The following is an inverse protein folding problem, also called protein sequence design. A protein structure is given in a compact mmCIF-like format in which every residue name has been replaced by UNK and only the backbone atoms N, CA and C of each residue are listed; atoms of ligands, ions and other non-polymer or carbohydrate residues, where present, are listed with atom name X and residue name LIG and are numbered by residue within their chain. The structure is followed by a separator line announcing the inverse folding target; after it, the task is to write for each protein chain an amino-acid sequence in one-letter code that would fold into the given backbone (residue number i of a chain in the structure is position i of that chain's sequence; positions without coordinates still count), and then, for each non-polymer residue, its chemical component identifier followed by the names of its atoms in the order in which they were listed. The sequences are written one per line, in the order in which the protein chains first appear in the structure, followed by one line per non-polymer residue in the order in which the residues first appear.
data_IF_238637909668
#
_entry.id   IF_238637909668
#
_cell.length_a   1.000
_cell.length_b   1.000
_cell.length_c   1.000
_cell.angle_alpha   90.00
_cell.angle_beta   90.00
_cell.angle_gamma   90.00
#
_symmetry.space_group_name_H-M   'P 1'
#
loop_
_entity.id
_entity.type
_entity.pdbx_description
1 polymer ?
#
# COMPACT_ATOMS: atom_id res chain seq x y z
N UNK A 1 -66.80 19.14 -14.68
CA UNK A 1 -66.37 18.35 -15.46
C UNK A 1 -65.12 19.33 -16.13
N UNK A 2 -64.38 19.60 -15.36
CA UNK A 2 -62.82 19.64 -15.61
C UNK A 2 -61.60 19.96 -14.88
N UNK A 3 -62.19 18.92 -13.71
CA UNK A 3 -60.98 18.13 -12.98
C UNK A 3 -59.91 17.65 -13.26
N UNK A 4 -60.68 16.64 -14.52
CA UNK A 4 -60.31 15.29 -14.46
C UNK A 4 -58.55 15.53 -15.96
N UNK A 5 -58.80 16.55 -16.67
CA UNK A 5 -57.42 16.57 -17.75
C UNK A 5 -56.64 17.12 -16.90
N UNK A 6 -56.28 17.48 -15.98
CA UNK A 6 -55.58 18.82 -15.08
C UNK A 6 -54.55 17.15 -14.19
N UNK A 7 -54.91 16.48 -14.00
CA UNK A 7 -54.50 15.19 -13.12
C UNK A 7 -53.85 14.33 -14.04
N UNK A 8 -54.59 14.13 -15.52
CA UNK A 8 -53.86 13.34 -16.36
C UNK A 8 -52.53 13.68 -17.16
N UNK A 9 -52.22 14.92 -17.18
CA UNK A 9 -51.35 15.20 -17.38
C UNK A 9 -49.92 15.59 -16.49
N UNK A 10 -49.91 15.27 -15.61
CA UNK A 10 -49.04 15.65 -14.37
C UNK A 10 -48.48 14.30 -14.07
N UNK A 11 -48.85 12.76 -14.19
CA UNK A 11 -48.98 11.49 -14.19
C UNK A 11 -47.45 11.33 -14.98
N UNK A 12 -47.09 11.52 -16.10
CA UNK A 12 -46.31 11.31 -17.59
C UNK A 12 -45.38 12.26 -16.23
N UNK A 13 -45.00 13.12 -16.14
CA UNK A 13 -44.06 14.44 -15.22
C UNK A 13 -43.50 13.73 -14.48
N UNK A 14 -44.49 13.42 -13.33
CA UNK A 14 -44.09 12.40 -11.91
C UNK A 14 -43.04 11.10 -12.00
N UNK A 15 -43.83 10.64 -13.50
CA UNK A 15 -43.02 8.87 -13.84
C UNK A 15 -41.53 9.04 -14.35
N UNK A 16 -41.44 10.20 -15.32
CA UNK A 16 -40.28 11.02 -15.80
C UNK A 16 -39.17 11.34 -14.93
N UNK A 17 -39.35 12.03 -13.23
CA UNK A 17 -38.74 12.40 -12.84
C UNK A 17 -38.23 11.28 -11.44
N UNK A 18 -39.28 10.46 -11.30
CA UNK A 18 -38.88 9.15 -10.76
C UNK A 18 -37.66 8.32 -11.57
N UNK A 19 -38.01 8.09 -12.49
CA UNK A 19 -37.30 7.40 -13.92
C UNK A 19 -35.90 8.34 -13.53
N UNK A 20 -35.24 9.20 -13.76
CA UNK A 20 -34.55 10.40 -13.81
C UNK A 20 -33.43 9.50 -12.15
N UNK A 21 -34.31 9.40 -10.70
CA UNK A 21 -33.77 9.79 -9.86
C UNK A 21 -33.19 7.83 -9.33
N UNK A 22 -33.54 6.53 -10.42
CA UNK A 22 -32.84 5.32 -10.42
C UNK A 22 -31.86 5.28 -11.06
N UNK A 23 -31.29 6.33 -12.17
CA UNK A 23 -30.27 6.21 -12.95
C UNK A 23 -29.24 6.98 -12.04
N UNK A 24 -28.80 6.83 -11.25
CA UNK A 24 -27.76 7.33 -10.05
C UNK A 24 -26.72 6.67 -9.62
N UNK A 25 -27.66 5.07 -9.36
CA UNK A 25 -26.82 4.43 -8.94
C UNK A 25 -25.54 3.60 -10.12
N UNK A 26 -25.55 4.35 -11.17
CA UNK A 26 -24.20 3.41 -11.77
C UNK A 26 -22.67 3.71 -11.12
N UNK A 27 -22.63 2.82 -10.46
CA UNK A 27 -21.60 2.43 -10.23
C UNK A 27 -20.01 2.72 -11.37
N UNK A 28 -19.49 3.92 -11.47
CA UNK A 28 -18.70 4.20 -12.69
C UNK A 28 -17.22 3.65 -11.95
N UNK A 29 -17.15 2.91 -12.98
CA UNK A 29 -15.76 2.54 -12.99
C UNK A 29 -15.01 3.41 -14.40
N UNK A 30 -15.41 4.66 -13.81
CA UNK A 30 -14.77 6.05 -14.56
C UNK A 30 -13.17 6.15 -14.65
N UNK A 31 -12.51 6.53 -15.32
CA UNK A 31 -11.50 7.47 -15.37
C UNK A 31 -10.76 6.88 -16.54
N UNK A 32 -9.40 7.35 -16.76
CA UNK A 32 -8.83 7.41 -18.23
C UNK A 32 -7.92 5.94 -17.85
N UNK A 33 -7.57 5.37 -16.61
CA UNK A 33 -6.86 4.32 -16.38
C UNK A 33 -7.24 3.19 -16.91
N UNK A 34 -6.95 1.85 -17.92
CA UNK A 34 -7.36 0.88 -17.69
C UNK A 34 -7.71 0.35 -16.83
N UNK A 35 -8.94 -1.07 -16.87
CA UNK A 35 -9.17 -1.83 -16.22
C UNK A 35 -8.72 -3.21 -16.16
N UNK A 36 -7.85 -3.84 -15.37
CA UNK A 36 -7.84 -5.39 -15.49
C UNK A 36 -6.63 -5.17 -16.26
N UNK A 37 -5.65 -4.28 -16.84
CA UNK A 37 -4.63 -4.57 -17.46
C UNK A 37 -3.66 -5.22 -16.81
N UNK A 38 -2.65 -6.18 -17.17
CA UNK A 38 -1.91 -6.60 -16.58
C UNK A 38 -0.94 -5.47 -16.66
N UNK A 39 -0.01 -5.63 -15.34
CA UNK A 39 1.07 -4.46 -15.56
C UNK A 39 2.68 -5.54 -15.37
N UNK A 40 3.35 -5.16 -16.44
CA UNK A 40 4.24 -6.75 -16.10
C UNK A 40 5.35 -6.20 -15.39
N UNK A 41 6.15 -6.84 -14.33
CA UNK A 41 7.06 -6.84 -13.59
C UNK A 41 7.60 -5.49 -13.59
N UNK A 42 8.54 -4.92 -12.87
CA UNK A 42 9.02 -3.89 -12.92
C UNK A 42 10.45 -3.97 -13.28
N UNK A 43 10.84 -3.33 -13.90
CA UNK A 43 12.61 -4.09 -14.49
C UNK A 43 13.46 -4.29 -13.37
N UNK A 44 14.03 -5.20 -13.16
CA UNK A 44 14.77 -6.55 -12.36
C UNK A 44 15.67 -5.84 -11.46
N UNK A 45 16.58 -4.77 -11.94
CA UNK A 45 17.28 -3.95 -11.22
C UNK A 45 16.90 -3.52 -9.72
N UNK A 46 16.06 -3.70 -9.03
CA UNK A 46 15.65 -3.61 -7.76
C UNK A 46 14.87 -4.39 -6.77
N UNK A 47 14.96 -5.19 -7.50
CA UNK A 47 13.69 -6.10 -6.06
C UNK A 47 14.18 -7.94 -6.75
N UNK A 48 15.35 -7.62 -5.55
CA UNK A 48 16.04 -8.60 -5.23
C UNK A 48 14.92 -9.17 -3.80
N UNK A 49 14.33 -10.29 -3.92
CA UNK A 49 13.57 -10.57 -2.79
C UNK A 49 14.72 -10.46 -1.52
N UNK A 50 13.75 -10.20 -0.23
CA UNK A 50 15.28 -9.97 1.10
C UNK A 50 15.47 -11.53 0.83
N UNK A 51 15.64 -12.23 0.11
CA UNK A 51 16.56 -13.25 0.53
C UNK A 51 17.82 -13.55 0.72
N UNK A 52 18.24 -14.42 0.41
CA UNK A 52 20.17 -15.16 0.30
C UNK A 52 21.12 -13.79 -0.38
N UNK A 53 20.29 -13.17 -1.85
CA UNK A 53 20.64 -12.43 -2.23
C UNK A 53 20.61 -10.52 -2.17
N UNK A 54 19.87 -10.38 -1.32
CA UNK A 54 19.37 -9.50 -1.12
C UNK A 54 20.84 -8.67 -0.73
N UNK A 55 21.10 -7.14 -1.11
CA UNK A 55 21.85 -5.79 -1.18
C UNK A 55 21.64 -5.12 -0.49
N UNK A 56 22.10 -5.42 0.64
CA UNK A 56 21.91 -4.02 1.59
C UNK A 56 21.89 -2.55 0.90
N UNK A 57 20.98 -1.91 1.44
CA UNK A 57 20.92 -0.42 0.76
C UNK A 57 21.19 0.69 1.70
N UNK A 58 21.92 1.88 1.23
CA UNK A 58 21.45 3.09 2.85
C UNK A 58 20.46 2.86 3.24
N UNK A 59 20.44 3.76 4.49
CA UNK A 59 19.31 3.61 5.18
C UNK A 59 18.30 2.39 5.51
N UNK A 60 18.68 1.27 5.73
CA UNK A 60 18.07 -0.05 5.94
C UNK A 60 18.19 -0.10 7.16
N UNK A 61 17.90 -0.90 7.91
CA UNK A 61 18.13 -1.09 9.51
C UNK A 61 18.17 -2.67 9.83
N UNK A 62 19.63 -2.65 10.16
CA UNK A 62 20.13 -4.43 10.23
C UNK A 62 19.76 -4.88 11.93
N UNK A 63 19.36 -5.92 12.06
CA UNK A 63 19.37 -6.51 13.50
C UNK A 63 20.73 -7.34 13.22
N UNK A 64 21.80 -7.03 14.90
CA UNK A 64 22.59 -7.52 14.43
C UNK A 64 23.18 -8.51 15.54
N UNK A 65 23.25 -9.73 15.71
CA UNK A 65 23.44 -10.45 16.79
C UNK A 65 24.61 -11.14 16.92
N UNK A 66 25.58 -10.97 17.81
CA UNK A 66 26.61 -11.35 18.61
C UNK A 66 26.58 -12.14 19.66
N UNK A 67 26.88 -13.55 19.25
CA UNK A 67 26.66 -14.36 20.77
C UNK A 67 27.20 -14.63 21.64
N UNK A 68 26.37 -14.48 22.85
CA UNK A 68 26.71 -13.90 24.42
C UNK A 68 27.85 -12.73 24.09
N UNK A 69 27.36 -11.75 23.64
CA UNK A 69 27.84 -9.99 23.75
C UNK A 69 26.68 -9.25 23.17
N UNK A 70 25.70 -9.07 24.49
CA UNK A 70 24.44 -8.25 24.86
C UNK A 70 24.95 -6.80 24.33
N UNK A 71 26.03 -6.19 24.11
CA UNK A 71 26.33 -4.76 24.31
C UNK A 71 26.83 -4.74 22.76
N UNK A 72 27.02 -5.78 21.62
CA UNK A 72 27.27 -5.80 20.43
C UNK A 72 26.19 -6.14 19.80
N UNK A 73 25.00 -7.09 20.56
CA UNK A 73 23.78 -6.91 19.99
C UNK A 73 22.70 -6.33 19.96
N UNK A 74 22.41 -6.02 18.64
CA UNK A 74 21.42 -4.66 18.51
C UNK A 74 20.81 -4.36 17.11
N UNK A 75 20.31 -3.14 17.44
CA UNK A 75 19.70 -2.85 15.66
C UNK A 75 20.36 -1.73 15.55
N UNK A 76 20.89 -1.58 13.85
CA UNK A 76 21.86 -0.87 13.51
C UNK A 76 21.44 -0.29 12.54
N UNK A 77 21.58 1.56 12.07
CA UNK A 77 20.89 1.99 11.19
C UNK A 77 22.30 2.29 9.97
N UNK A 78 21.65 1.82 8.72
CA UNK A 78 22.85 2.05 7.42
C UNK A 78 22.88 3.60 7.03
N UNK A 79 24.13 4.37 7.63
CA UNK A 79 23.89 5.37 6.95
C UNK A 79 23.66 6.02 5.25
N UNK A 80 23.43 6.95 5.30
CA UNK A 80 23.55 7.58 3.74
C UNK A 80 25.32 7.06 3.11
N UNK A 81 26.13 7.13 3.36
CA UNK A 81 27.44 6.64 3.00
C UNK A 81 27.48 5.24 2.86
N UNK A 82 26.34 4.38 3.52
CA UNK A 82 26.50 2.64 3.40
C UNK A 82 26.98 2.35 4.37
N UNK A 83 27.23 2.62 5.43
CA UNK A 83 28.49 2.09 6.63
C UNK A 83 27.23 2.15 7.86
N UNK A 84 27.50 0.68 8.79
CA UNK A 84 26.89 0.54 10.25
C UNK A 84 28.05 1.23 10.91
N UNK A 85 27.76 1.46 12.18
CA UNK A 85 28.45 1.81 13.45
C UNK A 85 28.37 0.84 14.55
N UNK A 86 29.59 0.32 14.94
CA UNK A 86 29.42 -1.42 16.01
C UNK A 86 30.58 -0.63 16.83
N UNK A 87 30.12 -1.04 18.01
CA UNK A 87 31.54 -0.52 19.54
C UNK A 87 32.52 -1.83 18.90
N UNK A 88 33.26 -1.24 19.34
CA UNK A 88 34.87 -1.81 19.35
C UNK A 88 35.60 -1.70 17.57
N UNK A 89 34.89 -1.77 17.06
CA UNK A 89 35.26 -1.71 15.01
C UNK A 89 34.95 -0.80 14.41
N UNK A 90 34.36 0.18 15.24
CA UNK A 90 33.80 1.32 14.27
C UNK A 90 33.04 1.57 13.24
N UNK A 91 33.07 2.23 12.04
CA UNK A 91 32.17 1.86 10.84
C UNK A 91 33.02 0.74 10.25
N UNK A 92 32.11 0.31 9.46
CA UNK A 92 31.95 -1.04 8.86
C UNK A 92 31.18 -0.49 7.37
N UNK A 93 31.47 -0.68 6.48
CA UNK A 93 30.86 -0.95 4.98
C UNK A 93 29.87 -1.78 5.28
N UNK A 94 28.88 -2.00 4.70
CA UNK A 94 27.59 -2.77 4.60
C UNK A 94 26.87 -2.35 3.55
N UNK A 95 27.10 -1.12 2.69
CA UNK A 95 26.09 -1.27 1.95
C UNK A 95 26.79 -1.91 0.26
N UNK A 96 25.84 -2.41 -0.62
CA UNK A 96 26.10 -3.87 -1.21
C UNK A 96 26.82 -5.09 -1.15
N UNK A 97 26.58 -5.57 0.42
CA UNK A 97 27.36 -6.62 0.83
C UNK A 97 25.66 -7.77 0.82
N UNK A 98 25.61 -8.62 0.70
CA UNK A 98 24.44 -9.19 1.31
C UNK A 98 24.92 -9.54 2.88
N UNK A 99 23.49 -10.19 3.90
CA UNK A 99 23.98 -10.35 4.95
C UNK A 99 25.01 -10.95 5.03
N UNK A 100 25.09 -12.52 4.81
CA UNK A 100 25.74 -13.18 5.02
C UNK A 100 27.50 -12.75 4.49
N UNK A 101 27.82 -11.76 3.32
CA UNK A 101 29.19 -10.98 3.63
C UNK A 101 29.59 -10.00 4.53
N UNK A 102 28.10 -9.80 4.83
CA UNK A 102 28.08 -8.54 5.93
C UNK A 102 28.54 -9.68 7.35
N UNK A 103 27.93 -10.21 7.38
CA UNK A 103 28.60 -11.56 8.84
C UNK A 103 29.67 -12.05 8.63
N UNK A 104 30.42 -12.34 7.86
CA UNK A 104 31.39 -13.30 7.74
C UNK A 104 32.40 -11.58 8.07
N UNK A 105 32.06 -10.64 6.94
CA UNK A 105 33.37 -9.43 7.48
C UNK A 105 33.23 -8.91 8.94
N UNK A 106 31.92 -8.94 9.54
CA UNK A 106 32.01 -8.53 11.06
C UNK A 106 32.76 -9.55 12.32
N UNK A 107 32.64 -10.76 11.89
CA UNK A 107 33.63 -12.01 12.47
C UNK A 107 34.77 -11.45 11.84
N UNK A 108 35.13 -11.45 11.10
CA UNK A 108 36.47 -11.39 10.81
C UNK A 108 37.25 -10.02 11.75
N UNK A 109 36.80 -8.78 11.64
CA UNK A 109 36.93 -7.60 12.32
C UNK A 109 36.92 -7.73 13.94
N UNK A 110 35.89 -8.56 14.33
CA UNK A 110 35.21 -8.79 15.63
C UNK A 110 36.99 -9.91 16.50
N UNK A 111 37.12 -10.73 15.79
CA UNK A 111 38.06 -12.07 15.82
C UNK A 111 39.60 -11.44 15.77
N UNK A 112 39.73 -11.02 15.25
CA UNK A 112 41.20 -10.24 14.98
C UNK A 112 41.57 -9.53 15.61
N UNK A 113 40.81 -8.63 16.75
CA UNK A 113 41.24 -8.20 17.99
C UNK A 113 40.59 -7.67 19.27
N UNK A 114 39.38 -8.60 18.78
CA UNK A 114 38.26 -8.22 20.35
C UNK A 114 37.68 -9.24 20.99
N UNK A 115 37.59 -10.49 20.20
CA UNK A 115 36.55 -11.53 20.36
C UNK A 115 37.23 -12.99 20.15
N UNK A 116 37.37 -13.91 20.58
CA UNK A 116 38.15 -15.18 20.05
C UNK A 116 37.07 -16.05 20.11
N UNK A 117 36.81 -16.35 18.85
CA UNK A 117 35.92 -17.20 17.67
C UNK A 117 34.32 -16.15 17.67
N UNK A 118 34.17 -15.09 17.50
CA UNK A 118 32.72 -14.25 17.05
C UNK A 118 31.93 -15.09 16.26
N UNK A 119 30.61 -15.78 17.12
CA UNK A 119 29.72 -15.98 16.11
C UNK A 119 28.92 -14.63 16.15
N UNK A 120 28.72 -13.75 14.73
CA UNK A 120 27.99 -13.20 14.32
C UNK A 120 26.40 -13.68 13.33
N UNK A 121 25.49 -12.82 13.51
CA UNK A 121 24.50 -12.88 12.90
C UNK A 121 23.55 -11.71 12.30
N UNK A 122 23.69 -11.49 11.11
CA UNK A 122 23.21 -10.16 10.51
C UNK A 122 21.63 -10.57 9.72
N UNK A 123 20.65 -10.00 10.13
CA UNK A 123 19.64 -10.10 9.75
C UNK A 123 18.80 -8.55 9.19
N UNK A 124 18.59 -8.75 8.01
CA UNK A 124 17.34 -7.11 7.65
C UNK A 124 16.24 -6.81 8.61
N UNK A 125 16.30 -5.95 9.68
CA UNK A 125 14.99 -5.78 10.47
C UNK A 125 13.83 -4.83 9.65
N UNK A 126 14.34 -3.57 8.69
CA UNK A 126 13.38 -3.20 7.96
C UNK A 126 14.28 -2.21 6.71
N UNK A 127 13.33 -2.55 5.41
CA UNK A 127 14.10 -1.61 3.92
C UNK A 127 13.17 -0.50 3.62
N UNK A 128 14.14 0.60 3.68
CA UNK A 128 12.97 1.91 2.97
C UNK A 128 13.64 1.44 1.40
N UNK A 129 14.17 0.70 0.67
CA UNK A 129 13.50 0.61 -0.52
C UNK A 129 13.20 -0.49 -1.21
N UNK A 130 12.23 -1.35 -0.08
CA UNK A 130 11.35 -2.42 -0.29
C UNK A 130 10.25 -1.72 0.27
N UNK A 131 9.51 -0.48 -0.20
CA UNK A 131 8.08 -0.11 0.90
C UNK A 131 6.94 -0.03 -0.97
N UNK A 132 6.24 -0.46 -0.31
CA UNK A 132 4.29 -0.56 -1.03
C UNK A 132 3.99 0.74 -0.32
N UNK A 133 3.65 2.07 -1.13
CA UNK A 133 2.92 3.35 -1.09
C UNK A 133 0.83 2.90 -1.33
N UNK A 134 0.79 2.80 -0.26
CA UNK A 134 -0.97 2.95 0.06
C UNK A 134 -1.69 4.07 0.19
N UNK A 135 -2.25 4.97 -0.67
CA UNK A 135 -3.11 6.09 -0.37
C UNK A 135 -4.46 6.20 -0.86
N UNK A 136 -4.92 7.48 -0.32
CA UNK A 136 -6.45 7.50 -1.25
C UNK A 136 -7.41 7.08 0.00
N UNK A 137 -8.79 6.86 -0.34
CA UNK A 137 -9.33 6.19 0.69
C UNK A 137 -9.47 4.85 1.31
N UNK A 138 -8.48 4.52 2.06
CA UNK A 138 -8.15 3.49 2.91
C UNK A 138 -7.93 4.10 4.50
N UNK A 139 -8.18 3.21 5.50
CA UNK A 139 -8.36 3.80 6.76
C UNK A 139 -6.86 4.61 7.19
N UNK A 140 -5.57 3.71 6.76
CA UNK A 140 -4.37 4.12 7.34
C UNK A 140 -3.35 4.08 6.37
N UNK A 141 -3.29 5.78 5.51
CA UNK A 141 -2.47 5.45 4.14
C UNK A 141 -1.15 5.58 4.51
N UNK A 142 0.07 5.85 3.76
CA UNK A 142 1.28 5.63 3.69
C UNK A 142 2.53 4.63 2.75
N UNK A 143 3.44 4.44 3.42
CA UNK A 143 4.53 3.04 3.23
C UNK A 143 4.80 2.00 4.02
N UNK A 144 4.04 1.35 3.60
CA UNK A 144 4.64 0.28 4.51
C UNK A 144 5.48 -0.76 3.70
N UNK A 145 6.72 -1.61 4.30
CA UNK A 145 7.98 -2.41 3.92
C UNK A 145 7.04 -3.29 4.05
N UNK A 146 7.87 -4.15 2.57
CA UNK A 146 7.45 -5.43 2.25
C UNK A 146 8.88 -6.56 2.12
N UNK A 147 8.64 -7.36 2.04
CA UNK A 147 9.65 -8.46 1.69
C UNK A 147 10.01 -8.84 0.86
N UNK A 148 9.09 -8.69 -0.14
CA UNK A 148 8.88 -9.25 -1.49
C UNK A 148 7.47 -8.65 -2.28
N UNK A 149 6.97 -9.39 -3.40
CA UNK A 149 6.17 -8.97 -3.87
C UNK A 149 4.72 -9.60 -3.01
N UNK A 150 4.04 -8.76 -2.90
CA UNK A 150 2.71 -8.93 -2.17
C UNK A 150 1.38 -8.78 -2.59
N UNK A 151 -0.10 -9.31 -2.59
CA UNK A 151 -1.32 -9.59 -3.95
C UNK A 151 -1.85 -7.57 -3.43
N UNK A 152 -2.86 -7.26 -4.44
CA UNK A 152 -3.29 -6.11 -3.81
C UNK A 152 -4.40 -6.25 -2.56
N UNK A 153 -4.74 -7.00 -2.49
CA UNK A 153 -5.50 -7.48 -1.17
C UNK A 153 -4.52 -7.25 0.07
N UNK A 154 -3.74 -7.59 -0.04
CA UNK A 154 -2.65 -7.52 1.32
C UNK A 154 -2.20 -6.35 1.22
N UNK A 155 -1.89 -5.65 0.39
CA UNK A 155 -1.41 -4.73 0.28
C UNK A 155 -2.47 -3.08 0.63
N UNK A 156 -3.53 -3.75 0.51
CA UNK A 156 -4.94 -2.67 1.28
C UNK A 156 -5.08 -2.92 2.61
N UNK A 157 -4.35 -4.71 3.07
CA UNK A 157 -4.60 -4.63 4.26
C UNK A 157 -3.36 -4.12 5.26
N UNK A 158 -2.35 -3.72 4.61
CA UNK A 158 -1.47 -3.52 5.35
C UNK A 158 -2.18 -1.91 5.80
N UNK A 159 -2.83 -1.48 4.54
CA UNK A 159 -3.28 0.54 5.47
C UNK A 159 -4.99 0.07 5.80
N UNK A 160 -4.70 -1.22 6.68
CA UNK A 160 -5.94 -1.61 7.49
C UNK A 160 -7.58 -1.51 6.64
N UNK A 161 -7.54 -1.60 5.24
CA UNK A 161 -8.55 -1.84 4.56
C UNK A 161 -9.12 -0.15 4.09
N UNK A 162 -10.04 -0.65 3.42
CA UNK A 162 -10.47 0.63 2.69
C UNK A 162 -11.73 1.52 3.58
N UNK A 163 -11.64 2.71 3.64
CA UNK A 163 -12.68 3.55 4.04
C UNK A 163 -14.49 3.04 4.08
N UNK A 164 -15.28 3.99 4.53
CA UNK A 164 -16.69 3.96 3.99
C UNK A 164 -16.88 4.73 3.29
N UNK A 165 -15.98 5.81 2.17
CA UNK A 165 -16.46 6.79 1.70
C UNK A 165 -15.38 5.91 -0.30
N UNK A 166 -14.96 4.87 0.40
CA UNK A 166 -14.12 4.09 -0.60
C UNK A 166 -14.81 3.38 -1.79
N UNK A 167 -14.30 3.97 -3.12
CA UNK A 167 -14.94 2.83 -4.00
C UNK A 167 -14.05 2.15 -4.76
N UNK A 168 -14.18 1.15 -3.74
CA UNK A 168 -13.28 -0.30 -3.99
C UNK A 168 -13.59 -1.02 -5.51
N UNK A 169 -14.36 -0.66 -6.49
CA UNK A 169 -14.47 -0.73 -7.72
C UNK A 169 -13.24 -0.05 -8.10
N UNK A 170 -12.29 0.70 -7.75
CA UNK A 170 -11.67 1.35 -8.30
C UNK A 170 -10.32 1.70 -7.61
N UNK A 171 -9.35 0.80 -7.82
CA UNK A 171 -8.08 1.07 -7.21
C UNK A 171 -6.95 0.68 -8.18
N UNK A 172 -6.41 2.44 -8.37
CA UNK A 172 -5.31 2.68 -9.11
C UNK A 172 -4.05 1.95 -8.79
N UNK A 173 -3.19 0.93 -9.46
CA UNK A 173 -1.75 0.83 -9.64
C UNK A 173 -0.57 1.30 -10.19
N UNK A 174 0.34 2.08 -10.16
CA UNK A 174 1.07 3.01 -10.41
C UNK A 174 2.34 1.83 -9.98
N UNK A 175 2.82 1.63 -11.28
CA UNK A 175 4.16 1.06 -11.53
C UNK A 175 5.47 1.51 -12.56
N UNK A 176 6.56 1.92 -12.07
CA UNK A 176 7.58 2.71 -13.09
C UNK A 176 8.31 1.04 -13.94
N UNK A 177 8.16 1.11 -15.32
CA UNK A 177 8.93 0.20 -15.77
C UNK A 177 9.31 1.00 -17.38
N UNK A 178 10.32 0.34 -17.21
CA UNK A 178 11.52 0.86 -18.46
C UNK A 178 11.43 2.64 -18.06
N UNK A 179 11.98 2.85 -17.09
CA UNK A 179 11.49 4.50 -16.35
C UNK A 179 10.28 4.89 -16.77
N UNK A 180 8.96 4.55 -17.13
CA UNK A 180 8.10 5.53 -17.89
C UNK A 180 6.94 4.72 -16.68
N UNK A 181 6.44 5.46 -15.82
CA UNK A 181 5.40 5.87 -14.92
C UNK A 181 4.11 4.94 -15.74
N UNK A 182 3.43 3.66 -15.52
CA UNK A 182 2.31 3.11 -15.96
C UNK A 182 1.36 2.89 -15.13
N UNK A 183 -0.26 2.43 -15.49
CA UNK A 183 -0.91 2.51 -14.53
C UNK A 183 -2.43 1.44 -14.99
N UNK A 184 -2.85 0.76 -14.26
CA UNK A 184 -3.78 -0.12 -14.02
C UNK A 184 -4.36 0.07 -12.99
N UNK A 185 -6.40 0.17 -13.19
CA UNK A 185 -7.26 -0.14 -12.68
C UNK A 185 -7.47 -1.24 -12.09
N UNK A 186 -8.19 -1.99 -10.93
CA UNK A 186 -8.69 -2.97 -10.20
C UNK A 186 -10.21 -2.71 -9.59
N UNK A 187 -10.69 -3.91 -9.43
CA UNK A 187 -11.84 -3.60 -9.01
C UNK A 187 -11.75 -4.34 -7.49
N UNK A 188 -11.58 -4.31 -6.62
CA UNK A 188 -11.36 -5.17 -5.50
C UNK A 188 -12.49 -5.65 -4.92
N UNK A 189 -13.41 -5.34 -5.33
CA UNK A 189 -14.61 -5.84 -4.91
C UNK A 189 -14.95 -7.07 -5.66
N UNK A 190 -14.79 -7.63 -7.01
CA UNK A 190 -14.87 -8.52 -8.10
C UNK A 190 -12.99 -9.45 -7.41
N UNK A 191 -12.16 -9.17 -7.15
CA UNK A 191 -11.00 -9.63 -6.73
C UNK A 191 -11.42 -10.58 -5.23
N UNK A 192 -11.94 -10.01 -4.54
CA UNK A 192 -12.35 -10.38 -3.09
C UNK A 192 -13.46 -11.21 -3.09
N UNK A 193 -14.42 -11.48 -4.11
CA UNK A 193 -15.17 -12.24 -4.97
C UNK A 193 -15.15 -13.61 -5.16
N UNK A 194 -13.68 -13.73 -5.44
CA UNK A 194 -12.94 -14.30 -6.57
C UNK A 194 -13.35 -14.28 -8.07
N UNK A 195 -13.74 -13.08 -8.71
CA UNK A 195 -14.42 -12.73 -9.59
C UNK A 195 -13.41 -12.34 -10.95
N UNK A 196 -12.27 -12.01 -9.95
CA UNK A 196 -10.94 -11.41 -11.00
C UNK A 196 -9.77 -11.84 -10.01
N UNK A 197 -8.37 -12.00 -10.39
CA UNK A 197 -7.48 -12.37 -10.25
C UNK A 197 -6.76 -11.45 -9.37
N UNK A 198 -6.11 -11.48 -8.14
CA UNK A 198 -5.49 -10.93 -7.61
C UNK A 198 -4.28 -10.02 -8.13
N UNK A 199 -4.06 -9.10 -8.16
CA UNK A 199 -2.72 -8.70 -9.20
C UNK A 199 -1.47 -9.04 -8.15
N UNK A 200 -0.10 -9.03 -8.55
CA UNK A 200 1.12 -8.82 -7.71
C UNK A 200 1.39 -7.33 -7.84
N UNK A 201 1.72 -7.25 -6.49
CA UNK A 201 2.25 -5.54 -5.92
C UNK A 201 3.51 -5.82 -5.76
N UNK A 202 4.40 -5.11 -6.46
CA UNK A 202 5.83 -5.09 -6.03
C UNK A 202 6.51 -4.17 -5.20
N UNK A 203 7.48 -3.88 -4.45
CA UNK A 203 8.04 -2.88 -3.89
C UNK A 203 8.39 -1.68 -4.76
N UNK A 204 7.88 -0.13 -4.57
CA UNK A 204 8.07 0.54 -5.36
C UNK A 204 7.02 1.11 -6.24
N UNK A 205 5.80 0.32 -6.17
CA UNK A 205 4.66 0.55 -6.67
C UNK A 205 3.50 1.26 -5.05
N UNK A 206 3.00 2.44 -6.17
CA UNK A 206 1.46 3.05 -5.45
C UNK A 206 0.35 2.84 -5.98
N UNK A 207 -0.42 2.29 -5.11
CA UNK A 207 -1.70 2.15 -4.68
C UNK A 207 -2.12 2.85 -4.37
N UNK A 208 -3.43 3.63 -4.91
CA UNK A 208 -4.62 4.27 -4.63
C UNK A 208 -5.89 3.36 -4.83
N UNK A 209 -6.70 4.16 -3.65
CA UNK A 209 -7.92 4.03 -3.57
C UNK A 209 -8.87 4.56 -3.64
N UNK A 210 -9.55 4.81 -4.67
CA UNK A 210 -10.44 6.08 -5.06
C UNK A 210 -11.83 6.31 -4.22
N UNK A 211 -11.62 7.40 -4.16
CA UNK A 211 -12.96 7.99 -3.00
C UNK A 211 -14.19 8.17 -4.20
N UNK A 212 -15.33 7.72 -3.51
CA UNK A 212 -17.26 7.98 -4.10
C UNK A 212 -17.13 9.30 -3.63
N UNK A 213 -17.61 10.16 -4.67
CA UNK A 213 -17.90 11.06 -4.38
C UNK A 213 -19.61 11.36 -3.61
N UNK A 214 -19.98 10.23 -4.64
CA UNK A 214 -21.59 9.81 -4.26
C UNK A 214 -21.66 9.89 -2.83
N UNK A 215 -20.65 8.82 -2.21
CA UNK A 215 -21.28 7.83 -0.82
C UNK A 215 -20.66 9.65 -0.13
N UNK A 216 -19.59 9.97 -0.17
CA UNK A 216 -19.28 11.39 0.21
C UNK A 216 -20.84 12.51 0.54
N UNK A 217 -20.81 12.59 -0.58
CA UNK A 217 -22.55 13.69 -0.77
C UNK A 217 -23.63 12.98 0.17
N UNK A 218 -23.68 11.51 -0.12
CA UNK A 218 -24.87 10.87 1.02
C UNK A 218 -24.87 10.82 2.38
N UNK A 219 -23.31 11.10 2.94
CA UNK A 219 -23.14 11.22 4.42
C UNK A 219 -23.27 12.01 4.86
N UNK A 220 -22.96 13.33 3.99
CA UNK A 220 -22.99 15.14 4.36
C UNK A 220 -24.33 15.55 4.64
N UNK A 221 -25.36 14.81 3.49
CA UNK A 221 -26.43 15.12 3.28
C UNK A 221 -27.81 14.51 4.65
N UNK A 222 -27.24 13.22 5.15
CA UNK A 222 -27.65 12.37 6.16
C UNK A 222 -26.54 12.96 7.86
N UNK A 223 -25.74 13.87 7.62
CA UNK A 223 -25.41 14.36 8.89
C UNK A 223 -26.11 15.68 8.82
N UNK A 224 -26.37 16.49 7.60
CA UNK A 224 -26.80 18.24 7.43
C UNK A 224 -28.32 17.72 7.61
N UNK A 225 -28.98 17.08 8.07
CA UNK A 225 -30.71 16.52 8.81
C UNK A 225 -31.02 16.33 10.26
N UNK A 226 -31.09 17.42 10.74
CA UNK A 226 -31.40 17.85 11.74
C UNK A 226 -32.17 16.72 12.43
N UNK A 227 -32.14 15.57 13.26
CA UNK A 227 -32.86 14.70 13.92
C UNK A 227 -34.38 15.27 14.96
N UNK A 228 -34.00 16.42 14.52
CA UNK A 228 -35.46 17.31 15.30
C UNK A 228 -36.58 17.44 14.18
N UNK A 229 -36.11 17.06 12.92
CA UNK A 229 -37.58 17.61 12.02
C UNK A 229 -38.20 16.02 11.72
N UNK A 230 -37.68 14.97 12.63
CA UNK A 230 -38.42 13.54 12.55
C UNK A 230 -39.54 13.50 13.07
N UNK A 231 -39.65 14.38 14.33
CA UNK A 231 -40.37 14.16 15.83
C UNK A 231 -40.91 15.75 15.90
N UNK A 232 -42.04 16.36 14.24
CA UNK A 232 -42.78 17.24 14.86
C UNK A 232 -43.63 16.47 15.61
N UNK A 233 -44.48 17.92 16.42
CA UNK A 233 -45.33 17.52 17.34
C UNK A 233 -46.85 17.34 16.67
N UNK A 234 -47.68 16.32 16.95
CA UNK A 234 -48.80 16.12 16.48
C UNK A 234 -49.16 17.04 16.60
#
# INVERSE_FOLDING_TARGET
MFVDHALRRLLPFAALAGAALLAGCADTRGGSIPYDKPLAAPDEVRFQTLGSNYKIAPMDKLAIKVFKMEDLSGDYDVDLAGNISLPLIGQVEAANLTTAQLDDQLTQKLGAKYLEHPDVSVAIKSSTAHVVTVDGAVKDGGSFPVGGPISLIQAVALAKGTTEDANARRVAVFRTIGGQRQAAAFDLTSIRRGQAPDPEIYPGDIVVVDGSSVKAAQKQILQSIPLLAIFGPL
#
